data_IF_192657403004
#
_entry.id   IF_192657403004
#
_cell.length_a   1.000
_cell.length_b   1.000
_cell.length_c   1.000
_cell.angle_alpha   90.00
_cell.angle_beta   90.00
_cell.angle_gamma   90.00
#
_symmetry.space_group_name_H-M   'P 1'
#
loop_
_entity.id
_entity.type
_entity.pdbx_description
1 polymer ?
#
# COMPACT_ATOMS: atom_id res chain seq x y z
N UNK A 1 8.58 3.21 5.00
CA UNK A 1 7.75 2.19 5.46
C UNK A 1 7.84 2.24 7.02
N UNK A 2 6.66 2.55 8.22
CA UNK A 2 6.81 2.09 9.23
C UNK A 2 6.05 1.57 10.03
N UNK A 3 6.09 0.52 11.28
CA UNK A 3 4.70 0.24 11.17
C UNK A 3 3.90 0.72 12.48
N UNK A 4 2.88 0.56 12.90
CA UNK A 4 2.19 1.01 14.12
C UNK A 4 3.02 0.82 15.26
N UNK A 5 3.20 -0.86 15.69
CA UNK A 5 3.54 -1.15 16.80
C UNK A 5 4.50 -0.17 17.06
N UNK A 6 5.44 0.10 16.08
CA UNK A 6 7.07 0.84 16.44
C UNK A 6 6.95 2.58 16.63
N UNK A 7 5.65 2.76 16.63
CA UNK A 7 5.65 4.14 16.37
C UNK A 7 4.74 4.69 17.68
N UNK A 8 4.90 5.85 18.73
CA UNK A 8 4.28 6.22 19.72
C UNK A 8 2.80 7.16 18.93
N UNK A 9 1.99 7.08 19.36
CA UNK A 9 0.51 7.51 19.43
C UNK A 9 0.78 8.70 18.81
N UNK A 10 1.48 9.71 19.54
CA UNK A 10 1.52 11.37 19.56
C UNK A 10 2.33 11.44 18.66
N UNK A 11 3.33 10.68 18.72
CA UNK A 11 4.65 10.85 17.41
C UNK A 11 3.41 10.71 16.01
N UNK A 12 2.78 9.61 15.70
CA UNK A 12 1.67 9.14 14.32
C UNK A 12 1.09 10.38 14.20
N UNK A 13 0.27 10.55 15.12
CA UNK A 13 -0.54 12.16 15.11
C UNK A 13 0.08 13.39 14.76
N UNK A 14 1.46 13.93 15.18
CA UNK A 14 2.28 14.64 14.61
C UNK A 14 2.78 14.71 13.14
N UNK A 15 3.35 13.64 12.93
CA UNK A 15 3.49 13.04 11.14
C UNK A 15 2.91 13.05 10.49
N UNK A 16 1.43 12.84 11.21
CA UNK A 16 0.35 12.68 10.11
C UNK A 16 0.14 14.79 9.67
N UNK A 17 0.07 15.08 10.75
CA UNK A 17 -0.38 16.69 10.79
C UNK A 17 0.79 17.18 9.79
N UNK A 18 1.85 17.17 10.11
CA UNK A 18 3.14 17.47 9.28
C UNK A 18 2.94 17.03 7.90
N UNK A 19 2.22 16.15 7.39
CA UNK A 19 1.78 15.48 6.00
C UNK A 19 3.26 14.46 6.03
N UNK A 20 3.83 14.48 6.58
CA UNK A 20 5.22 13.17 6.69
C UNK A 20 4.73 11.71 6.68
N UNK A 21 3.55 11.13 6.99
CA UNK A 21 3.01 10.19 6.81
C UNK A 21 1.40 10.63 6.17
N UNK A 22 1.32 10.27 5.13
CA UNK A 22 0.22 10.37 3.98
C UNK A 22 -0.76 9.11 3.87
N UNK A 23 0.10 8.12 4.00
CA UNK A 23 -0.72 6.84 3.37
C UNK A 23 -0.73 5.79 4.56
N UNK A 24 -1.65 4.70 5.03
CA UNK A 24 -1.57 3.87 5.72
C UNK A 24 -1.73 2.48 5.17
N UNK A 25 -1.63 1.51 5.76
CA UNK A 25 -1.39 0.05 4.80
C UNK A 25 -1.57 -0.82 5.79
N UNK A 26 -2.12 -2.36 4.89
CA UNK A 26 -2.29 -3.48 5.60
C UNK A 26 -0.84 -4.51 5.42
N UNK A 27 0.01 -4.72 6.22
CA UNK A 27 1.21 -5.71 6.01
C UNK A 27 0.87 -6.81 5.41
N UNK A 28 -0.08 -7.67 5.70
CA UNK A 28 -0.40 -8.90 5.49
C UNK A 28 -0.50 -9.12 4.23
N UNK A 29 -1.83 -8.02 3.42
CA UNK A 29 -2.46 -8.18 2.79
C UNK A 29 -1.72 -7.29 0.95
N UNK A 30 -0.57 -6.41 2.15
CA UNK A 30 0.21 -5.73 1.11
C UNK A 30 -0.44 -4.64 0.55
N UNK A 31 -1.59 -3.90 0.93
CA UNK A 31 -2.42 -2.97 0.62
C UNK A 31 -2.13 -1.83 1.12
N UNK A 32 -1.81 -0.92 0.50
CA UNK A 32 -1.58 0.74 1.04
C UNK A 32 -3.12 1.68 0.31
N UNK A 33 -3.04 3.11 0.77
CA UNK A 33 -4.31 3.40 0.61
C UNK A 33 -4.22 5.42 1.38
N UNK A 34 -4.69 5.59 1.46
CA UNK A 34 -5.51 7.02 1.86
C UNK A 34 -5.55 6.56 3.35
N UNK A 35 -5.27 7.43 4.59
CA UNK A 35 -5.51 7.46 5.58
C UNK A 35 -7.02 7.45 6.23
N UNK A 36 -7.69 7.97 5.35
CA UNK A 36 -9.24 8.38 6.08
C UNK A 36 -9.75 7.38 5.50
N UNK A 37 -9.39 6.22 4.44
CA UNK A 37 -10.19 4.72 3.95
C UNK A 37 -10.72 3.87 4.98
N UNK A 38 -12.43 3.53 4.70
CA UNK A 38 -12.98 3.31 6.40
C UNK A 38 -12.52 1.53 5.83
N UNK A 39 -11.63 1.06 5.13
CA UNK A 39 -10.97 -0.14 5.59
C UNK A 39 -9.81 0.31 6.25
N UNK A 40 -9.32 0.66 6.06
CA UNK A 40 -8.27 1.40 6.84
C UNK A 40 -8.33 1.76 8.08
N UNK A 41 -9.38 2.24 8.30
CA UNK A 41 -9.83 2.61 9.82
C UNK A 41 -10.32 1.26 10.60
N UNK A 42 -10.65 0.48 10.28
CA UNK A 42 -11.07 -1.44 10.62
C UNK A 42 -9.61 -2.20 10.90
N UNK A 43 -8.41 -1.58 10.58
CA UNK A 43 -6.97 -2.50 10.46
C UNK A 43 -6.59 -2.91 11.99
N UNK A 44 -6.53 -3.42 12.17
CA UNK A 44 -5.89 -4.33 13.28
C UNK A 44 -4.48 -3.44 13.65
N UNK A 45 -3.69 -2.98 15.10
CA UNK A 45 -2.26 -2.40 14.74
C UNK A 45 -1.43 -3.06 14.25
N UNK A 46 -1.52 -4.31 14.50
CA UNK A 46 -0.25 -5.26 14.26
C UNK A 46 -0.29 -5.49 12.98
N UNK A 47 -1.02 -5.29 12.20
CA UNK A 47 -1.24 -5.30 10.20
C UNK A 47 -1.02 -3.72 9.96
N UNK A 48 -1.38 -2.86 10.91
CA UNK A 48 -1.15 -1.31 10.20
C UNK A 48 0.15 -0.55 9.96
N UNK A 49 0.38 -0.09 8.70
CA UNK A 49 1.65 0.22 8.52
C UNK A 49 1.13 1.94 7.65
N UNK A 50 2.89 2.36 7.98
CA UNK A 50 2.12 4.01 7.26
C UNK A 50 3.48 4.15 6.42
N UNK A 51 3.19 4.94 5.57
CA UNK A 51 4.26 5.29 4.11
C UNK A 51 3.98 7.10 4.44
N UNK A 52 5.54 7.50 4.08
CA UNK A 52 5.43 9.28 3.81
C UNK A 52 5.50 9.49 2.00
N UNK A 53 4.97 8.49 1.56
CA UNK A 53 4.72 8.75 -0.20
C UNK A 53 4.19 6.88 -0.62
N UNK A 54 3.60 7.67 -1.68
CA UNK A 54 3.06 6.31 -2.36
C UNK A 54 3.53 5.41 -3.40
N UNK A 55 5.38 6.21 -3.82
CA UNK A 55 6.52 6.08 -4.11
C UNK A 55 6.83 4.58 -3.14
N UNK A 56 6.82 5.38 -1.90
CA UNK A 56 7.53 4.41 -0.34
C UNK A 56 6.86 2.89 -0.58
N UNK A 57 5.56 2.91 -0.76
CA UNK A 57 4.97 2.34 -0.24
C UNK A 57 5.01 0.92 -1.62
N UNK A 58 5.09 1.39 -3.30
CA UNK A 58 5.49 0.50 -4.06
C UNK A 58 6.41 -0.24 -3.96
N UNK A 59 7.90 0.43 -3.71
CA UNK A 59 9.00 -0.07 -3.21
C UNK A 59 9.02 -0.88 -2.50
N UNK A 60 8.44 -1.07 -1.73
CA UNK A 60 7.92 -1.78 -0.30
C UNK A 60 6.83 -3.02 -1.06
N UNK A 61 6.78 -2.79 -2.53
CA UNK A 61 5.93 -4.27 -2.96
C UNK A 61 4.63 -4.47 -2.27
N UNK A 62 3.90 -3.00 -1.71
CA UNK A 62 2.62 -2.98 -1.26
C UNK A 62 1.41 -2.57 -2.87
N UNK A 63 0.28 -2.82 -2.90
CA UNK A 63 -0.27 -2.74 -4.19
C UNK A 63 -1.60 -1.25 -3.41
N UNK A 64 -1.79 -0.75 -4.42
CA UNK A 64 -3.06 0.68 -4.19
C UNK A 64 -4.47 -0.35 -3.76
N UNK A 65 -4.85 0.66 -2.48
CA UNK A 65 -5.91 0.07 -2.59
C UNK A 65 -7.30 0.52 -3.12
N UNK A 66 -8.15 -0.84 -4.01
CA UNK A 66 -9.25 -1.02 -4.65
C UNK A 66 -10.57 -0.17 -4.15
N UNK A 67 -10.52 0.15 -2.99
CA UNK A 67 -11.37 1.01 -2.18
C UNK A 67 -11.24 2.50 -2.64
N UNK A 68 -10.05 2.88 -2.41
CA UNK A 68 -9.82 4.07 -1.83
C UNK A 68 -8.76 4.98 -2.81
N UNK A 69 -8.37 3.79 -3.94
CA UNK A 69 -7.56 4.56 -4.88
C UNK A 69 -7.78 3.46 -6.15
N UNK A 70 -8.89 3.97 -6.65
CA UNK A 70 -9.92 2.94 -7.44
C UNK A 70 -9.05 2.66 -8.75
N UNK A 71 -8.62 4.42 -8.97
CA UNK A 71 -8.21 4.31 -10.93
C UNK A 71 -6.78 3.92 -10.26
N UNK A 72 -5.76 4.40 -9.25
CA UNK A 72 -4.22 3.74 -9.36
C UNK A 72 -4.72 2.38 -9.08
N UNK A 73 -5.26 1.41 -8.73
CA UNK A 73 -5.48 0.28 -8.54
C UNK A 73 -5.97 -0.70 -9.90
N UNK A 74 -6.56 -0.02 -10.25
CA UNK A 74 -6.96 0.03 -11.93
C UNK A 74 -5.73 -0.11 -12.95
N UNK A 75 -4.72 0.64 -12.72
CA UNK A 75 -3.83 0.68 -13.88
C UNK A 75 -2.70 0.14 -12.54
N UNK A 76 -2.72 -0.16 -11.75
CA UNK A 76 -1.57 -1.33 -11.14
C UNK A 76 -2.23 -3.06 -12.00
N UNK A 77 -3.25 -3.25 -11.41
CA UNK A 77 -3.52 -4.48 -11.71
C UNK A 77 -3.76 -4.67 -13.46
N UNK A 78 -3.98 -4.04 -14.20
CA UNK A 78 -3.83 -3.97 -15.64
C UNK A 78 -1.88 -4.27 -16.09
N UNK A 79 -1.06 -3.59 -15.27
CA UNK A 79 0.05 -3.92 -15.73
C UNK A 79 0.43 -5.13 -15.18
N UNK A 80 -0.43 -5.45 -14.08
CA UNK A 80 0.35 -7.52 -13.59
C UNK A 80 -0.31 -7.88 -14.82
N UNK A 81 -1.17 -7.80 -16.00
CA UNK A 81 -1.98 -8.83 -16.55
C UNK A 81 -1.37 -8.04 -17.87
N UNK A 82 -0.67 -7.51 -18.25
CA UNK A 82 0.08 -7.36 -19.67
C UNK A 82 1.80 -8.30 -19.25
N UNK A 83 2.15 -8.02 -18.22
CA UNK A 83 3.17 -8.53 -17.59
C UNK A 83 3.22 -10.17 -17.50
N UNK A 84 2.04 -10.57 -17.61
CA UNK A 84 1.98 -12.18 -17.33
C UNK A 84 1.65 -12.22 -18.40
N UNK A 85 1.26 -11.72 -19.35
CA UNK A 85 0.41 -12.05 -20.87
C UNK A 85 2.14 -11.97 -21.50
N UNK A 86 2.96 -11.20 -21.67
CA UNK A 86 4.25 -11.30 -22.41
C UNK A 86 5.11 -12.36 -21.53
N UNK A 87 4.78 -12.46 -20.51
CA UNK A 87 5.88 -13.87 -19.68
C UNK A 87 5.23 -14.75 -20.44
N UNK A 88 3.97 -15.23 -20.53
CA UNK A 88 3.41 -16.19 -21.59
C UNK A 88 3.80 -16.13 -22.96
N UNK A 89 3.55 -14.98 -23.98
CA UNK A 89 3.91 -15.31 -24.86
C UNK A 89 5.71 -15.25 -25.19
N UNK A 90 6.55 -14.93 -24.65
CA UNK A 90 8.36 -15.45 -24.24
C UNK A 90 8.55 -17.03 -23.69
N UNK A 91 7.41 -17.80 -23.75
CA UNK A 91 8.17 -19.22 -23.56
C UNK A 91 8.87 -19.79 -21.83
N UNK A 92 8.80 -18.24 -21.18
CA UNK A 92 9.46 -18.50 -19.96
C UNK A 92 8.26 -19.07 -18.97
N UNK A 93 8.10 -20.27 -18.50
CA UNK A 93 7.12 -20.99 -17.26
C UNK A 93 8.06 -20.48 -16.58
N UNK A 94 7.54 -19.46 -15.42
CA UNK A 94 8.30 -18.95 -14.74
C UNK A 94 7.59 -20.08 -13.42
N UNK A 95 8.34 -20.81 -12.87
CA UNK A 95 8.14 -22.03 -11.80
C UNK A 95 7.71 -20.97 -10.72
#
# INVERSE_FOLDING_TARGET
>A
MILHIQIDEKLLRKEIRNLNIQYGGNLRLKIYGKLHCSSGKKMKKENRVFFTSRKNAEQNGFRPCGHCMKEEYRIWKNQFFQNGMEARIQGTRSR
#
